data_IF_533389051727
#
_entry.id   IF_533389051727
#
_cell.length_a   1.000
_cell.length_b   1.000
_cell.length_c   1.000
_cell.angle_alpha   90.00
_cell.angle_beta   90.00
_cell.angle_gamma   90.00
#
_symmetry.space_group_name_H-M   'P 1'
#
loop_
_entity.id
_entity.type
_entity.pdbx_description
1 polymer ?
#
# COMPACT_ATOMS: atom_id res chain seq x y z
N UNK A 1 -32.35 20.83 75.68
CA UNK A 1 -33.37 21.09 74.63
C UNK A 1 -32.02 21.40 73.69
N UNK A 2 -31.90 20.54 72.76
CA UNK A 2 -30.85 21.14 71.44
C UNK A 2 -31.62 22.11 70.47
N UNK A 3 -30.45 22.70 70.42
CA UNK A 3 -30.74 24.08 68.83
C UNK A 3 -30.59 22.99 67.83
N UNK A 4 -31.67 23.48 66.87
CA UNK A 4 -31.91 22.80 65.36
C UNK A 4 -30.10 23.37 64.52
N UNK A 5 -29.79 22.72 63.61
CA UNK A 5 -28.80 22.91 62.70
C UNK A 5 -30.05 23.11 61.29
N UNK A 6 -29.95 24.41 60.92
CA UNK A 6 -30.87 24.20 59.77
C UNK A 6 -29.74 24.73 58.51
N UNK A 7 -29.67 23.63 57.79
CA UNK A 7 -28.93 23.46 56.64
C UNK A 7 -29.34 24.32 55.55
N UNK A 8 -28.52 25.23 54.29
CA UNK A 8 -28.68 25.69 53.48
C UNK A 8 -27.45 25.47 52.34
N UNK A 9 -27.26 24.55 52.18
CA UNK A 9 -26.27 24.34 50.83
C UNK A 9 -26.29 25.18 49.35
N UNK A 10 -25.13 25.32 48.70
CA UNK A 10 -25.01 25.77 47.39
C UNK A 10 -24.57 27.14 46.75
N UNK A 11 -23.08 26.84 47.07
CA UNK A 11 -21.90 27.45 46.38
C UNK A 11 -20.74 27.17 46.06
N UNK A 12 -21.43 25.58 44.96
CA UNK A 12 -20.21 24.71 44.83
C UNK A 12 -20.15 24.34 43.75
N UNK A 13 -21.20 24.77 42.45
CA UNK A 13 -21.06 24.74 41.26
C UNK A 13 -20.76 25.83 40.44
N UNK A 14 -19.95 27.00 40.83
CA UNK A 14 -19.41 28.26 39.97
C UNK A 14 -18.38 27.33 39.35
N UNK A 15 -18.45 26.36 38.38
CA UNK A 15 -17.12 26.38 37.01
C UNK A 15 -16.93 26.99 36.26
N UNK A 16 -16.86 28.18 36.06
CA UNK A 16 -16.35 28.91 35.05
C UNK A 16 -15.18 30.61 35.26
N UNK A 17 -15.11 30.94 34.23
CA UNK A 17 -14.58 32.15 34.39
C UNK A 17 -14.70 33.32 34.84
N UNK A 18 -15.07 33.57 36.06
CA UNK A 18 -15.96 34.68 36.65
C UNK A 18 -16.18 35.57 36.15
N UNK A 19 -17.02 36.17 35.51
CA UNK A 19 -16.89 37.66 35.11
C UNK A 19 -16.06 39.07 35.86
N UNK A 20 -15.87 39.58 34.55
CA UNK A 20 -14.84 40.99 35.39
C UNK A 20 -16.15 42.38 36.05
N UNK A 21 -15.67 42.28 37.22
CA UNK A 21 -16.63 43.32 38.24
C UNK A 21 -16.02 44.92 37.67
N UNK A 22 -16.59 44.81 36.67
CA UNK A 22 -16.17 46.49 35.79
C UNK A 22 -16.35 46.54 34.36
N UNK A 23 -16.65 47.65 33.69
CA UNK A 23 -16.62 48.20 32.33
C UNK A 23 -15.37 47.26 32.03
N UNK A 24 -15.34 46.40 30.86
CA UNK A 24 -14.05 45.98 30.50
C UNK A 24 -13.91 46.81 29.06
N UNK A 25 -13.33 47.48 29.35
CA UNK A 25 -12.27 48.43 28.13
C UNK A 25 -11.27 47.41 27.51
N UNK A 26 -11.80 46.20 27.22
CA UNK A 26 -11.10 45.20 26.25
C UNK A 26 -11.09 45.61 24.65
N UNK A 27 -10.67 46.67 23.90
CA UNK A 27 -10.68 46.44 22.71
C UNK A 27 -9.96 44.95 21.98
N UNK A 28 -10.65 43.82 22.07
CA UNK A 28 -10.58 43.08 20.89
C UNK A 28 -9.61 43.02 19.91
N UNK A 29 -9.85 43.91 19.20
CA UNK A 29 -9.12 44.47 17.64
C UNK A 29 -8.15 44.67 17.97
N UNK A 30 -7.26 45.25 18.94
CA UNK A 30 -6.00 45.74 19.67
C UNK A 30 -5.28 44.03 20.29
N UNK A 31 -6.20 43.26 20.87
CA UNK A 31 -5.75 41.69 21.55
C UNK A 31 -5.67 40.78 20.07
N UNK A 32 -6.20 41.28 19.08
CA UNK A 32 -6.00 40.26 17.78
C UNK A 32 -4.84 40.63 17.19
N UNK A 33 -4.75 42.44 17.07
CA UNK A 33 -3.64 42.72 16.61
C UNK A 33 -2.48 42.45 17.24
N UNK A 34 -2.23 42.53 18.39
CA UNK A 34 -1.31 42.40 19.33
C UNK A 34 -0.27 40.86 19.26
N UNK A 35 -1.82 39.86 19.71
CA UNK A 35 -1.51 38.53 19.03
C UNK A 35 -0.83 37.80 17.68
N UNK A 36 -1.03 38.66 16.51
CA UNK A 36 -0.71 38.39 15.33
C UNK A 36 0.95 38.88 15.09
N UNK A 37 0.80 40.45 15.92
CA UNK A 37 2.65 40.41 16.01
C UNK A 37 3.55 39.62 16.74
N UNK A 38 3.24 39.54 18.07
CA UNK A 38 3.67 38.33 18.74
C UNK A 38 3.88 36.54 17.91
N UNK A 39 3.18 37.12 16.86
CA UNK A 39 3.31 35.54 16.48
C UNK A 39 3.64 35.74 15.05
N UNK A 40 4.01 37.08 14.59
CA UNK A 40 5.04 37.16 12.86
C UNK A 40 6.04 37.66 13.90
N UNK A 41 6.34 38.23 15.00
CA UNK A 41 7.85 38.38 15.21
C UNK A 41 8.62 36.52 15.73
N UNK A 42 7.71 35.87 16.34
CA UNK A 42 8.43 34.97 16.50
C UNK A 42 8.17 33.75 15.72
N UNK A 43 8.15 34.18 14.00
CA UNK A 43 8.31 33.45 13.03
C UNK A 43 9.44 34.00 12.16
N UNK A 44 10.02 35.54 12.36
CA UNK A 44 10.21 35.81 11.96
C UNK A 44 11.92 36.40 12.53
N UNK A 45 11.99 36.89 13.58
CA UNK A 45 13.14 36.93 14.81
C UNK A 45 14.04 35.54 14.66
N UNK A 46 15.12 36.48 13.93
CA UNK A 46 16.18 35.11 13.38
C UNK A 46 17.17 35.42 14.94
N UNK A 47 16.64 35.13 15.79
CA UNK A 47 17.25 35.16 17.36
C UNK A 47 17.92 33.57 16.84
N UNK A 48 19.17 33.74 17.04
CA UNK A 48 20.36 32.87 16.82
C UNK A 48 20.11 31.58 17.72
N UNK A 49 19.40 30.67 17.97
CA UNK A 49 19.25 29.77 18.34
C UNK A 49 18.75 29.09 17.03
N UNK A 50 19.27 28.23 16.25
CA UNK A 50 18.62 27.33 15.25
C UNK A 50 17.37 26.51 15.65
N UNK A 51 15.98 27.20 15.48
CA UNK A 51 15.18 26.16 15.80
C UNK A 51 15.39 24.81 15.48
N UNK A 52 15.87 24.08 16.48
CA UNK A 52 16.15 23.17 16.26
C UNK A 52 15.25 21.98 15.77
N UNK A 53 14.94 22.18 14.48
CA UNK A 53 13.25 21.96 13.58
C UNK A 53 12.83 20.86 14.06
N UNK A 54 11.78 21.43 14.60
CA UNK A 54 11.43 19.89 15.89
C UNK A 54 10.77 18.81 15.52
N UNK A 55 12.01 18.45 15.93
CA UNK A 55 12.07 16.52 15.17
C UNK A 55 11.44 15.53 16.44
N UNK A 56 10.71 14.70 16.18
CA UNK A 56 10.16 13.90 17.08
C UNK A 56 11.57 12.86 17.26
N UNK A 57 11.04 12.75 18.93
CA UNK A 57 12.58 12.00 19.26
C UNK A 57 13.02 10.60 18.34
N UNK A 58 14.06 9.82 18.60
CA UNK A 58 14.14 8.77 17.63
C UNK A 58 13.35 7.87 17.74
N UNK A 59 13.33 7.19 19.45
CA UNK A 59 12.16 6.06 19.26
C UNK A 59 10.49 6.75 18.73
N UNK A 60 10.15 7.68 18.24
CA UNK A 60 9.02 8.09 17.94
C UNK A 60 8.85 7.72 16.31
N UNK A 61 10.13 7.94 15.75
CA UNK A 61 10.19 8.07 14.21
C UNK A 61 10.39 6.55 13.46
N UNK A 62 11.48 6.35 14.06
CA UNK A 62 12.64 5.37 14.06
C UNK A 62 11.61 4.17 14.43
N UNK A 63 11.62 2.71 14.06
CA UNK A 63 11.52 1.77 14.28
C UNK A 63 12.71 0.86 15.15
N UNK A 64 12.15 0.49 16.64
CA UNK A 64 13.36 -0.11 17.48
C UNK A 64 14.08 -1.54 16.02
N UNK A 65 15.42 -1.08 16.65
CA UNK A 65 16.50 -2.33 16.04
C UNK A 65 15.11 -3.63 15.87
N UNK A 66 15.49 -4.65 14.99
CA UNK A 66 14.60 -5.42 14.71
C UNK A 66 16.00 -6.93 15.80
N UNK A 67 15.17 -6.77 16.72
CA UNK A 67 15.49 -8.27 17.65
C UNK A 67 15.78 -8.96 17.29
N UNK A 68 16.76 -10.04 16.40
CA UNK A 68 16.83 -11.02 15.81
C UNK A 68 16.91 -11.96 17.13
N UNK A 69 15.65 -12.18 17.75
CA UNK A 69 15.34 -13.43 18.52
C UNK A 69 15.36 -13.08 19.93
N UNK A 70 14.50 -12.32 21.09
CA UNK A 70 13.69 -12.24 22.18
C UNK A 70 13.20 -13.52 22.60
N UNK A 71 13.40 -13.84 23.71
CA UNK A 71 13.36 -14.82 24.96
C UNK A 71 14.02 -16.25 24.79
N UNK A 72 14.30 -16.71 25.58
CA UNK A 72 15.28 -17.98 25.96
C UNK A 72 14.49 -19.30 25.53
N UNK A 73 13.90 -19.56 24.62
CA UNK A 73 13.32 -21.02 24.25
C UNK A 73 13.71 -20.99 22.78
N UNK A 74 13.46 -22.78 22.44
CA UNK A 74 13.43 -23.06 21.12
C UNK A 74 12.50 -22.54 20.36
N UNK A 75 12.33 -21.36 20.23
CA UNK A 75 11.39 -20.23 19.19
C UNK A 75 11.64 -20.34 17.53
N UNK A 76 10.58 -21.13 17.47
CA UNK A 76 10.74 -22.30 15.93
C UNK A 76 9.83 -21.23 15.46
N UNK A 77 10.17 -20.54 14.04
CA UNK A 77 9.47 -19.94 13.08
C UNK A 77 10.17 -20.13 11.74
N UNK A 78 8.99 -20.95 11.03
CA UNK A 78 9.30 -21.13 9.79
C UNK A 78 10.53 -21.53 9.03
N UNK A 79 10.30 -23.08 9.09
CA UNK A 79 11.11 -24.08 8.02
C UNK A 79 10.88 -23.66 6.46
N UNK A 80 11.12 -22.59 6.48
CA UNK A 80 10.31 -22.34 4.38
C UNK A 80 11.10 -20.71 4.13
N UNK A 81 11.41 -20.47 3.22
CA UNK A 81 12.40 -19.30 2.94
C UNK A 81 12.13 -17.82 3.74
N UNK A 82 13.01 -17.77 4.47
CA UNK A 82 12.97 -16.46 4.50
C UNK A 82 14.07 -15.62 4.16
N UNK A 83 14.45 -14.59 3.29
CA UNK A 83 15.72 -13.85 2.86
C UNK A 83 15.41 -12.20 3.62
N UNK A 84 16.26 -12.11 5.08
CA UNK A 84 15.90 -10.64 5.19
C UNK A 84 14.40 -10.31 5.83
N UNK A 85 14.13 -9.71 6.97
CA UNK A 85 13.30 -8.63 7.57
C UNK A 85 12.82 -8.19 6.58
N UNK A 86 11.72 -7.81 5.73
CA UNK A 86 11.68 -7.05 4.96
C UNK A 86 11.24 -5.53 5.57
N UNK A 87 12.09 -4.55 4.82
CA UNK A 87 11.59 -3.21 5.99
C UNK A 87 10.23 -2.83 6.17
N UNK A 88 10.44 -3.38 7.86
CA UNK A 88 8.88 -2.19 8.22
C UNK A 88 8.13 -1.45 8.44
N UNK A 89 9.75 -0.14 7.89
CA UNK A 89 9.40 0.97 8.37
C UNK A 89 8.25 1.80 6.78
N UNK A 90 8.29 1.07 5.81
CA UNK A 90 6.98 1.39 4.92
C UNK A 90 5.50 2.04 5.78
N UNK A 91 4.96 1.55 7.02
CA UNK A 91 3.72 2.63 8.24
C UNK A 91 4.97 3.63 8.68
N UNK A 92 5.87 3.80 9.17
CA UNK A 92 6.35 4.56 9.90
C UNK A 92 6.89 5.65 9.16
N UNK A 93 7.59 5.99 7.95
CA UNK A 93 8.40 6.57 7.01
C UNK A 93 7.19 7.70 6.76
N UNK A 94 8.22 8.88 7.03
CA UNK A 94 7.58 9.75 6.48
C UNK A 94 7.74 9.87 5.02
N UNK A 95 6.85 11.26 3.94
CA UNK A 95 6.95 11.20 3.27
C UNK A 95 8.55 11.77 2.36
N UNK A 96 9.50 12.15 3.10
CA UNK A 96 10.69 12.65 2.51
C UNK A 96 11.53 11.45 3.20
N UNK A 97 11.66 10.81 4.69
CA UNK A 97 11.96 9.49 4.67
C UNK A 97 12.14 8.30 3.13
N UNK A 98 10.72 7.85 3.04
CA UNK A 98 10.03 7.48 1.57
C UNK A 98 11.00 7.66 0.10
N UNK A 99 10.87 8.92 -0.05
CA UNK A 99 11.59 9.53 -1.14
C UNK A 99 13.05 8.91 -1.36
N UNK A 100 13.86 9.41 -0.09
CA UNK A 100 15.79 9.23 0.36
C UNK A 100 15.73 7.88 0.46
N UNK A 101 14.84 6.77 0.69
CA UNK A 101 15.03 5.52 0.47
C UNK A 101 14.51 4.92 -0.47
N UNK A 102 13.82 5.40 -1.22
CA UNK A 102 13.66 5.07 -2.57
C UNK A 102 14.66 5.31 -3.52
N UNK A 103 15.19 6.27 -3.53
CA UNK A 103 16.48 6.74 -3.91
C UNK A 103 18.08 5.85 -3.98
N UNK A 104 18.38 5.24 -2.71
CA UNK A 104 18.80 4.69 -1.99
C UNK A 104 18.56 3.19 -3.52
N UNK A 105 17.53 2.40 -2.95
CA UNK A 105 17.14 1.01 -3.22
C UNK A 105 17.66 1.33 -4.33
N UNK A 106 17.27 2.11 -5.53
CA UNK A 106 17.62 2.29 -7.04
C UNK A 106 18.57 2.65 -7.29
N UNK A 107 19.45 2.84 -6.38
CA UNK A 107 21.04 3.07 -7.06
C UNK A 107 21.50 1.14 -6.11
N UNK A 108 21.24 0.53 -5.24
CA UNK A 108 21.24 -0.61 -4.69
C UNK A 108 21.04 -1.67 -5.42
N UNK A 109 19.81 -1.26 -6.61
CA UNK A 109 19.30 -2.52 -7.44
C UNK A 109 20.16 -2.24 -8.88
N UNK A 110 20.73 -1.35 -9.07
CA UNK A 110 21.60 -1.33 -10.45
C UNK A 110 22.95 -2.30 -10.28
N UNK A 111 23.65 -2.89 -9.12
CA UNK A 111 23.95 -3.33 -8.40
C UNK A 111 24.41 -5.15 -8.62
N UNK A 112 23.17 -5.60 -8.77
CA UNK A 112 22.35 -6.60 -8.55
C UNK A 112 21.55 -7.74 -9.16
N UNK A 113 21.54 -7.45 -10.71
CA UNK A 113 20.57 -7.25 -11.63
C UNK A 113 21.43 -8.97 -12.57
N UNK A 114 21.71 -9.85 -11.27
CA UNK A 114 21.75 -10.87 -11.99
C UNK A 114 21.33 -12.38 -10.94
N UNK A 115 20.05 -13.05 -10.77
CA UNK A 115 20.38 -14.43 -10.19
C UNK A 115 18.74 -14.63 -9.79
N UNK A 116 17.67 -13.90 -10.08
CA UNK A 116 16.43 -14.60 -10.44
C UNK A 116 16.65 -16.52 -11.07
N UNK A 117 17.63 -17.01 -10.96
CA UNK A 117 17.36 -17.99 -11.65
C UNK A 117 15.68 -18.84 -10.85
N UNK A 118 14.64 -18.96 -12.24
CA UNK A 118 13.87 -19.89 -12.22
C UNK A 118 13.81 -20.60 -10.34
N UNK A 119 13.08 -20.44 -9.47
CA UNK A 119 12.62 -21.55 -8.24
C UNK A 119 12.77 -22.82 -9.02
N UNK A 120 13.87 -23.01 -9.08
CA UNK A 120 14.08 -24.69 -9.59
C UNK A 120 13.16 -25.29 -8.96
N UNK A 121 11.62 -25.79 -9.59
CA UNK A 121 10.79 -26.82 -9.47
C UNK A 121 11.71 -27.77 -8.57
N UNK A 122 11.63 -28.47 -7.52
CA UNK A 122 12.34 -29.46 -6.82
C UNK A 122 11.80 -30.31 -7.70
N UNK A 123 12.88 -31.34 -7.76
CA UNK A 123 12.86 -32.97 -9.13
C UNK A 123 11.26 -33.73 -8.61
N UNK A 124 11.04 -33.71 -7.65
CA UNK A 124 9.87 -33.79 -7.23
C UNK A 124 8.95 -33.58 -7.41
N UNK A 125 8.61 -32.14 -7.74
CA UNK A 125 7.65 -31.35 -8.38
C UNK A 125 7.67 -31.40 -9.77
N UNK A 126 8.55 -31.30 -10.59
CA UNK A 126 8.71 -32.09 -12.41
C UNK A 126 7.80 -33.04 -12.38
N UNK A 127 8.41 -33.91 -11.71
CA UNK A 127 7.72 -35.54 -11.57
C UNK A 127 6.16 -35.41 -11.16
N UNK A 128 6.21 -34.80 -10.01
CA UNK A 128 3.83 -34.90 -10.25
C UNK A 128 3.78 -33.85 -10.88
N UNK A 129 4.12 -33.09 -11.55
CA UNK A 129 3.49 -32.55 -12.62
C UNK A 129 3.50 -33.17 -13.94
N UNK A 130 4.33 -33.79 -14.31
CA UNK A 130 4.57 -35.12 -15.26
C UNK A 130 3.33 -36.16 -14.58
N UNK A 131 2.99 -36.80 -13.79
CA UNK A 131 2.05 -37.70 -13.58
C UNK A 131 0.55 -36.91 -13.54
N UNK A 132 0.44 -36.38 -13.17
CA UNK A 132 -0.90 -35.05 -13.30
C UNK A 132 -1.19 -35.23 -14.56
N UNK A 133 -0.16 -34.62 -15.32
CA UNK A 133 -0.20 -34.14 -17.06
C UNK A 133 -0.86 -35.22 -17.92
N UNK A 134 -0.07 -36.67 -17.54
CA UNK A 134 -0.30 -37.64 -18.23
C UNK A 134 -1.65 -38.21 -17.78
N UNK A 135 -2.16 -38.28 -16.62
CA UNK A 135 -3.38 -38.76 -16.03
C UNK A 135 -4.48 -38.14 -16.90
N UNK A 136 -4.39 -36.95 -16.72
CA UNK A 136 -5.53 -35.84 -17.40
C UNK A 136 -5.79 -36.06 -18.60
N UNK A 137 -4.23 -35.87 -19.68
CA UNK A 137 -4.35 -36.55 -21.22
C UNK A 137 -5.01 -37.59 -21.54
N UNK A 138 -4.96 -38.68 -20.78
CA UNK A 138 -5.55 -39.98 -20.79
C UNK A 138 -7.08 -40.54 -20.25
N UNK A 139 -6.85 -40.12 -19.12
CA UNK A 139 -8.38 -40.07 -18.37
C UNK A 139 -9.22 -39.08 -18.27
N UNK A 140 -9.17 -37.97 -18.47
CA UNK A 140 -9.68 -36.64 -18.57
C UNK A 140 -10.45 -36.44 -20.08
N UNK A 141 -11.59 -36.04 -19.75
CA UNK A 141 -11.62 -35.31 -21.57
C UNK A 141 -11.24 -33.65 -21.61
N UNK A 142 -11.18 -33.25 -23.09
CA UNK A 142 -10.38 -31.91 -22.95
C UNK A 142 -11.44 -30.99 -21.82
N UNK A 143 -10.34 -30.10 -21.42
CA UNK A 143 -10.85 -28.50 -20.57
C UNK A 143 -11.76 -28.01 -21.71
N UNK A 144 -12.91 -27.46 -20.83
CA UNK A 144 -13.87 -26.82 -21.65
C UNK A 144 -13.33 -25.58 -22.41
N UNK A 145 -12.16 -25.21 -21.50
CA UNK A 145 -11.43 -23.99 -22.10
C UNK A 145 -10.50 -24.22 -23.16
N UNK A 146 -9.77 -25.63 -23.39
CA UNK A 146 -9.09 -25.88 -24.12
C UNK A 146 -10.44 -25.76 -25.89
N UNK A 147 -11.04 -26.99 -25.47
CA UNK A 147 -12.13 -27.15 -25.91
C UNK A 147 -12.94 -25.21 -26.70
N UNK A 148 -12.88 -24.30 -26.06
CA UNK A 148 -12.77 -22.92 -26.58
C UNK A 148 -11.82 -22.63 -27.43
N UNK A 149 -10.59 -22.70 -26.86
CA UNK A 149 -9.43 -22.21 -27.35
C UNK A 149 -9.62 -22.46 -28.60
N UNK A 150 -9.53 -24.38 -28.75
CA UNK A 150 -9.47 -25.00 -29.96
C UNK A 150 -10.81 -24.40 -30.94
N UNK A 151 -11.65 -24.34 -30.59
CA UNK A 151 -13.34 -23.89 -31.55
C UNK A 151 -12.63 -22.39 -31.68
N UNK A 152 -12.05 -21.23 -31.12
CA UNK A 152 -11.61 -19.73 -31.78
C UNK A 152 -10.41 -20.01 -32.83
N UNK A 153 -9.44 -21.30 -32.55
CA UNK A 153 -8.76 -21.32 -33.46
C UNK A 153 -9.07 -21.80 -34.67
N UNK A 154 -10.00 -22.92 -35.02
CA UNK A 154 -10.43 -23.57 -35.75
C UNK A 154 -11.32 -22.51 -36.52
N UNK A 155 -12.39 -21.46 -35.81
CA UNK A 155 -12.75 -20.27 -36.50
C UNK A 155 -12.11 -19.52 -37.59
N UNK A 156 -11.05 -18.90 -36.66
CA UNK A 156 -9.50 -17.62 -37.30
C UNK A 156 -9.07 -18.47 -38.43
N UNK A 157 -8.84 -19.98 -38.61
CA UNK A 157 -8.75 -20.30 -39.76
C UNK A 157 -9.62 -20.54 -40.59
N UNK A 158 -10.56 -20.97 -40.19
CA UNK A 158 -11.47 -20.66 -41.22
C UNK A 158 -11.99 -19.81 -42.20
N UNK A 159 -11.98 -18.96 -41.27
CA UNK A 159 -11.66 -17.53 -41.66
C UNK A 159 -10.92 -16.38 -42.72
N UNK A 160 -9.48 -17.26 -42.62
CA UNK A 160 -8.33 -16.73 -43.29
C UNK A 160 -8.27 -18.02 -44.67
N UNK A 161 -9.23 -18.99 -44.86
CA UNK A 161 -8.76 -19.62 -45.56
C UNK A 161 -9.87 -19.15 -46.46
N UNK A 162 -10.75 -18.41 -46.27
CA UNK A 162 -11.86 -18.60 -47.51
C UNK A 162 -11.36 -17.02 -48.35
N UNK A 163 -11.10 -16.90 -49.50
CA UNK A 163 -10.85 -15.70 -50.64
C UNK A 163 -11.81 -14.63 -49.76
N UNK A 164 -10.24 -13.69 -50.10
CA UNK A 164 -11.04 -11.90 -49.13
C UNK A 164 -11.78 -11.62 -50.25
N UNK A 165 -12.90 -11.68 -50.37
CA UNK A 165 -13.90 -10.61 -51.04
C UNK A 165 -14.33 -9.71 -50.57
N UNK A 166 -14.68 -8.37 -51.13
CA UNK A 166 -14.81 -6.94 -51.06
C UNK A 166 -16.17 -7.20 -49.67
N UNK A 167 -15.55 -6.73 -48.70
CA UNK A 167 -16.78 -6.74 -47.31
C UNK A 167 -17.45 -5.59 -47.64
N UNK A 168 -18.59 -5.54 -47.17
CA UNK A 168 -19.24 -3.91 -46.81
C UNK A 168 -18.64 -3.18 -45.65
N UNK A 169 -18.51 -1.93 -45.21
CA UNK A 169 -18.13 -1.47 -44.24
C UNK A 169 -19.03 -1.83 -42.97
N UNK A 170 -18.13 -2.35 -42.06
CA UNK A 170 -18.81 -2.84 -40.82
C UNK A 170 -17.76 -1.31 -39.71
N UNK A 171 -19.03 -0.41 -39.48
CA UNK A 171 -18.51 0.21 -38.00
C UNK A 171 -17.44 -0.30 -36.88
N UNK A 172 -18.37 -1.80 -36.49
CA UNK A 172 -17.47 -2.36 -35.62
C UNK A 172 -16.16 -2.44 -35.65
N UNK A 173 -15.68 -3.35 -36.91
CA UNK A 173 -14.69 -3.94 -37.00
C UNK A 173 -13.55 -3.11 -38.17
N UNK A 174 -14.39 -1.74 -38.69
CA UNK A 174 -13.35 -0.81 -39.53
C UNK A 174 -13.14 0.42 -38.85
N UNK A 175 -14.40 0.91 -38.03
CA UNK A 175 -13.90 1.85 -37.10
C UNK A 175 -13.79 1.41 -35.34
N UNK A 176 -12.35 1.20 -35.92
CA UNK A 176 -11.44 0.92 -34.59
C UNK A 176 -11.93 2.05 -33.28
N UNK A 177 -12.67 2.27 -33.09
CA UNK A 177 -13.38 3.73 -31.99
C UNK A 177 -13.16 3.26 -30.85
N UNK A 178 -12.45 3.27 -29.97
CA UNK A 178 -12.36 2.51 -28.22
C UNK A 178 -12.07 0.85 -28.22
N UNK A 179 -11.38 -0.27 -29.47
CA UNK A 179 -11.14 -1.06 -28.99
C UNK A 179 -10.21 -0.80 -27.85
N UNK A 180 -9.99 -1.72 -26.95
CA UNK A 180 -8.66 -2.08 -26.52
C UNK A 180 -8.11 -2.97 -27.14
N UNK A 181 -6.64 -2.85 -27.46
CA UNK A 181 -5.71 -3.38 -28.43
C UNK A 181 -5.60 -4.86 -28.07
N UNK A 182 -5.48 -5.55 -28.82
CA UNK A 182 -5.71 -7.31 -28.38
C UNK A 182 -4.26 -7.20 -27.33
N UNK A 183 -3.29 -6.53 -27.31
CA UNK A 183 -2.09 -6.54 -26.26
C UNK A 183 -2.53 -6.29 -24.87
N UNK A 184 -3.75 -5.27 -24.80
CA UNK A 184 -4.17 -4.65 -23.44
C UNK A 184 -5.45 -5.61 -23.33
N UNK A 185 -6.13 -6.16 -23.92
CA UNK A 185 -7.00 -7.38 -23.58
C UNK A 185 -6.17 -8.32 -23.12
N UNK A 186 -5.33 -8.96 -23.38
CA UNK A 186 -4.06 -10.08 -22.98
C UNK A 186 -3.79 -9.44 -21.62
N UNK A 187 -3.06 -8.41 -21.83
CA UNK A 187 -2.29 -8.08 -20.67
C UNK A 187 -3.29 -7.91 -19.55
N UNK A 188 -4.88 -6.95 -19.35
CA UNK A 188 -5.93 -7.31 -18.62
C UNK A 188 -6.29 -8.75 -18.39
N UNK A 189 -6.29 -9.77 -18.99
CA UNK A 189 -6.60 -11.87 -18.90
C UNK A 189 -5.47 -11.86 -18.30
N UNK A 190 -4.18 -11.39 -18.10
CA UNK A 190 -2.84 -11.83 -17.61
C UNK A 190 -3.12 -11.39 -16.07
N UNK A 191 -2.96 -9.58 -16.07
CA UNK A 191 -3.53 -9.32 -14.94
C UNK A 191 -4.38 -10.21 -13.59
N UNK A 192 -5.61 -10.75 -14.61
CA UNK A 192 -6.35 -11.11 -13.88
C UNK A 192 -6.32 -12.85 -13.67
N UNK A 193 -5.66 -13.53 -14.32
CA UNK A 193 -5.41 -14.79 -14.11
C UNK A 193 -4.64 -14.78 -12.91
N UNK A 194 -3.37 -13.59 -12.09
CA UNK A 194 -2.68 -13.68 -11.13
C UNK A 194 -3.07 -13.30 -10.20
N UNK A 195 -4.55 -12.83 -10.17
CA UNK A 195 -5.35 -12.16 -8.68
C UNK A 195 -5.25 -13.50 -7.55
N UNK A 196 -5.33 -15.16 -7.64
CA UNK A 196 -4.87 -15.78 -6.65
C UNK A 196 -3.63 -15.39 -6.39
N UNK A 197 -2.76 -15.31 -7.15
CA UNK A 197 -1.15 -15.05 -7.03
C UNK A 197 -0.92 -14.05 -5.91
N UNK A 198 -2.02 -12.91 -6.12
CA UNK A 198 -1.65 -11.83 -5.60
C UNK A 198 -2.01 -11.59 -4.31
N UNK A 199 -2.59 -12.54 -3.83
CA UNK A 199 -2.72 -12.85 -2.35
C UNK A 199 -1.42 -13.88 -1.92
N UNK A 200 -0.83 -14.88 -2.24
CA UNK A 200 -0.10 -15.54 -2.34
C UNK A 200 0.96 -14.28 -1.93
N UNK A 201 2.17 -14.89 -1.16
CA UNK A 201 2.53 -14.06 -0.75
C UNK A 201 3.76 -13.88 -1.39
N UNK A 202 3.77 -12.89 -2.20
CA UNK A 202 4.81 -12.08 -3.15
C UNK A 202 6.01 -11.12 -1.92
N UNK A 203 6.85 -11.40 -2.72
CA UNK A 203 8.31 -10.64 -1.54
C UNK A 203 8.50 -9.42 -2.38
N UNK A 204 7.33 -8.77 -3.34
CA UNK A 204 8.15 -8.07 -4.42
C UNK A 204 7.13 -6.70 -5.30
N UNK A 205 5.81 -6.70 -4.93
CA UNK A 205 5.02 -5.55 -5.31
C UNK A 205 3.70 -5.32 -4.17
N UNK A 206 4.27 -4.50 -3.46
CA UNK A 206 3.45 -3.33 -2.42
C UNK A 206 2.83 -2.23 -3.87
N UNK A 207 1.59 -2.73 -4.07
CA UNK A 207 0.96 -1.89 -4.58
C UNK A 207 0.75 -0.70 -3.76
N UNK A 208 0.56 0.98 -4.05
CA UNK A 208 0.60 1.83 -3.48
C UNK A 208 -0.27 2.00 -1.96
#
# INVERSE_FOLDING_TARGET
FWKITDSSEEDDDLIGPMPAEGPVESDVTKDFERRAQRMKEKLTSADSDEPKQITRELWMTELPPELKSFGFGPRTFKRRANDSSGDRSVWTDTPADRERKAKEREEAKKSTSKDNEDSALSGRDRRLVEQVTSYNESKRSESLMDMHQKKLKSKASEEKSKPQERRPFDRDQDLQVNRFDEAQKKALLRKSRDLNSKFEHSKGNMFL
#
